data_IF_155745514802
#
_entry.id   IF_155745514802
#
_cell.length_a   1.000
_cell.length_b   1.000
_cell.length_c   1.000
_cell.angle_alpha   90.00
_cell.angle_beta   90.00
_cell.angle_gamma   90.00
#
_symmetry.space_group_name_H-M   'P 1'
#
loop_
_entity.id
_entity.type
_entity.pdbx_description
1 polymer ?
#
# COMPACT_ATOMS: atom_id res chain seq x y z
N UNK A 1 7.20 2.66 7.09
CA UNK A 1 7.13 4.28 7.52
C UNK A 1 7.58 5.02 6.56
N UNK A 2 8.80 4.88 5.58
CA UNK A 2 9.26 5.48 4.68
C UNK A 2 8.17 5.38 3.05
N UNK A 3 7.94 4.36 2.92
CA UNK A 3 6.76 4.11 1.77
C UNK A 3 5.70 4.73 1.93
N UNK A 4 5.18 4.81 3.07
CA UNK A 4 3.96 5.50 3.59
C UNK A 4 3.92 6.89 3.62
N UNK A 5 5.47 7.49 3.52
CA UNK A 5 5.34 8.72 3.74
C UNK A 5 5.57 9.13 2.40
N UNK A 6 6.11 8.30 1.13
CA UNK A 6 6.23 8.91 0.23
C UNK A 6 4.90 9.01 -0.41
N UNK A 7 3.73 8.11 -0.17
CA UNK A 7 2.61 7.58 -1.08
C UNK A 7 1.71 8.84 -0.47
N UNK A 8 1.77 9.40 0.91
CA UNK A 8 1.30 10.48 1.41
C UNK A 8 1.69 12.10 1.01
N UNK A 9 3.05 12.23 0.00
CA UNK A 9 3.39 13.16 -0.77
C UNK A 9 2.81 13.39 -2.11
N UNK A 10 1.95 12.06 -2.67
CA UNK A 10 1.33 12.23 -4.03
C UNK A 10 0.01 13.13 -3.73
N UNK A 11 -0.06 14.02 -5.11
CA UNK A 11 -1.25 14.82 -5.33
C UNK A 11 -2.51 13.96 -5.29
N UNK A 12 -3.35 13.70 -5.00
CA UNK A 12 -4.83 13.21 -5.04
C UNK A 12 -4.63 11.83 -3.76
N UNK A 13 -3.49 11.89 -2.85
CA UNK A 13 -3.83 10.57 -2.00
C UNK A 13 -4.33 11.47 -0.81
N UNK A 14 -5.30 11.27 0.26
CA UNK A 14 -5.74 11.64 1.12
C UNK A 14 -5.07 10.81 2.47
N UNK A 15 -5.09 9.51 2.53
CA UNK A 15 -4.57 8.94 3.86
C UNK A 15 -4.31 7.54 2.87
N UNK A 16 -2.94 7.21 4.01
CA UNK A 16 -2.78 5.91 3.62
C UNK A 16 -2.16 5.53 5.01
N UNK A 17 -2.59 3.78 5.09
CA UNK A 17 -2.75 2.72 6.43
C UNK A 17 -1.71 2.08 5.82
N UNK A 18 -0.74 1.15 6.12
CA UNK A 18 -0.07 -0.01 5.87
C UNK A 18 0.40 -0.76 6.60
N UNK A 19 -0.06 -2.35 6.57
CA UNK A 19 0.39 -3.32 7.20
C UNK A 19 1.32 -4.03 6.92
N UNK A 20 2.15 -4.38 7.59
CA UNK A 20 3.87 -5.18 7.43
C UNK A 20 3.46 -6.43 8.69
N UNK A 21 4.29 -7.52 7.66
CA UNK A 21 4.40 -8.78 8.38
C UNK A 21 2.90 -9.78 7.91
N UNK A 22 1.94 -8.90 7.21
CA UNK A 22 0.40 -9.70 7.07
C UNK A 22 -0.17 -8.56 6.60
N UNK A 23 -1.67 -9.01 6.28
CA UNK A 23 -2.93 -8.08 5.78
C UNK A 23 -3.35 -7.43 6.70
N UNK A 24 -4.20 -6.11 6.53
CA UNK A 24 -5.02 -5.56 7.48
C UNK A 24 -6.25 -6.43 8.28
N UNK A 25 -6.49 -6.26 9.73
CA UNK A 25 -7.24 -7.09 10.33
C UNK A 25 -8.21 -7.22 9.53
N UNK A 26 -9.13 -8.05 9.57
CA UNK A 26 -10.68 -8.06 8.74
C UNK A 26 -11.21 -8.29 10.23
N UNK A 27 -12.34 -7.19 10.42
CA UNK A 27 -13.37 -7.01 11.41
C UNK A 27 -14.44 -7.84 11.10
N UNK A 28 -15.27 -8.20 10.02
CA UNK A 28 -16.02 -9.05 9.25
C UNK A 28 -16.15 -10.42 9.39
N UNK A 29 -15.17 -11.09 9.43
CA UNK A 29 -15.44 -12.10 9.20
C UNK A 29 -14.64 -13.19 10.15
N UNK A 30 -15.10 -14.68 10.42
CA UNK A 30 -14.76 -15.58 11.60
C UNK A 30 -14.04 -16.37 11.16
N UNK A 31 -12.65 -15.77 10.44
CA UNK A 31 -11.33 -16.54 9.81
C UNK A 31 -10.15 -16.19 10.98
N UNK A 32 -9.69 -17.16 10.89
CA UNK A 32 -8.35 -16.84 11.72
C UNK A 32 -7.41 -15.99 11.01
N UNK A 33 -6.40 -15.02 11.16
CA UNK A 33 -5.46 -14.28 10.45
C UNK A 33 -4.65 -14.73 10.01
N UNK A 34 -4.48 -14.86 8.45
CA UNK A 34 -3.65 -15.94 7.71
C UNK A 34 -2.10 -15.58 7.79
N UNK A 35 -1.03 -16.26 7.87
CA UNK A 35 -0.10 -16.57 8.49
C UNK A 35 0.78 -15.35 8.00
N UNK A 36 1.23 -14.77 9.25
CA UNK A 36 2.38 -13.84 8.77
C UNK A 36 3.62 -14.21 7.87
N UNK A 37 3.86 -13.15 7.27
CA UNK A 37 5.47 -13.17 5.77
C UNK A 37 5.72 -11.81 6.19
N UNK A 38 7.43 -12.23 6.36
CA UNK A 38 8.10 -11.30 6.88
C UNK A 38 8.19 -10.38 5.91
N UNK A 39 8.02 -10.87 4.59
CA UNK A 39 8.45 -9.78 3.90
C UNK A 39 7.18 -9.51 2.97
N UNK A 40 6.06 -9.47 3.34
CA UNK A 40 4.83 -8.97 3.17
C UNK A 40 4.64 -7.78 3.64
N UNK A 41 3.51 -7.12 2.69
CA UNK A 41 3.29 -5.20 3.02
C UNK A 41 2.05 -5.37 2.27
N UNK A 42 1.46 -4.91 2.96
CA UNK A 42 -0.23 -3.96 2.26
C UNK A 42 -0.46 -2.77 2.92
N UNK A 43 -0.59 -1.63 1.84
CA UNK A 43 -1.10 -0.39 2.17
C UNK A 43 -2.52 -0.57 1.56
N UNK A 44 -3.21 0.64 2.45
CA UNK A 44 -4.50 0.95 2.08
C UNK A 44 -4.64 2.30 1.78
N UNK A 45 -4.97 3.01 0.49
CA UNK A 45 -4.56 4.50 -0.29
C UNK A 45 -6.12 4.50 -0.13
N UNK A 46 -6.80 5.77 0.13
CA UNK A 46 -7.67 6.73 0.12
C UNK A 46 -7.56 7.55 -1.03
N UNK A 47 -8.07 7.63 -2.38
CA UNK A 47 -7.26 9.26 -3.13
C UNK A 47 -8.87 10.06 -3.22
N UNK A 48 -8.57 11.16 -3.73
CA UNK A 48 -9.36 12.18 -3.88
C UNK A 48 -10.74 12.10 -4.67
N UNK A 49 -10.21 11.28 -5.81
CA UNK A 49 -10.74 10.81 -7.40
C UNK A 49 -10.21 9.58 -7.80
N UNK A 50 -11.75 8.94 -7.83
CA UNK A 50 -11.38 7.30 -8.13
C UNK A 50 -10.49 7.04 -9.94
N UNK A 51 -10.91 8.32 -10.43
CA UNK A 51 -10.79 8.44 -11.88
C UNK A 51 -9.14 8.56 -11.94
N UNK A 52 -8.31 9.02 -10.99
CA UNK A 52 -7.13 9.15 -10.82
C UNK A 52 -6.41 7.77 -10.65
N UNK A 53 -6.99 7.05 -9.85
CA UNK A 53 -6.31 5.82 -9.54
C UNK A 53 -5.09 4.96 -10.72
N UNK A 54 -5.35 4.98 -11.92
CA UNK A 54 -4.97 4.37 -12.86
C UNK A 54 -3.49 5.05 -13.02
N UNK A 55 -3.32 6.56 -12.90
CA UNK A 55 -2.53 7.37 -12.78
C UNK A 55 -1.54 7.20 -11.86
N UNK A 56 -1.95 7.00 -10.32
CA UNK A 56 -1.66 6.98 -9.37
C UNK A 56 -0.85 5.59 -9.13
N UNK A 57 -1.60 4.76 -8.99
CA UNK A 57 -1.03 3.45 -9.25
C UNK A 57 0.12 3.66 -10.09
N UNK A 58 0.74 3.73 -11.16
CA UNK A 58 1.76 3.97 -12.11
C UNK A 58 2.72 4.63 -11.36
N UNK A 59 2.40 6.05 -10.91
CA UNK A 59 3.89 6.86 -10.35
C UNK A 59 3.83 6.04 -8.74
N UNK A 60 3.04 5.50 -8.10
CA UNK A 60 3.18 4.68 -6.93
C UNK A 60 4.16 3.55 -7.17
N UNK A 61 4.12 2.80 -7.99
CA UNK A 61 4.55 1.58 -8.56
C UNK A 61 6.63 2.42 -8.79
N UNK A 62 6.22 3.27 -9.79
CA UNK A 62 7.80 3.57 -10.12
C UNK A 62 7.99 4.33 -9.02
N UNK A 63 8.17 4.80 -7.41
CA UNK A 63 8.57 5.19 -6.98
C UNK A 63 9.15 4.12 -5.96
N UNK A 64 8.01 3.09 -5.66
CA UNK A 64 8.53 1.68 -4.91
C UNK A 64 9.54 1.08 -5.83
N UNK A 65 9.44 0.90 -6.64
CA UNK A 65 10.51 0.51 -8.06
C UNK A 65 11.88 1.33 -7.29
N UNK A 66 12.14 2.57 -7.75
CA UNK A 66 13.11 3.35 -6.96
C UNK A 66 13.41 3.58 -6.03
N UNK A 67 12.83 2.88 -4.68
CA UNK A 67 13.02 3.07 -3.15
C UNK A 67 13.63 1.66 -2.73
N UNK A 68 13.25 0.26 -3.98
CA UNK A 68 12.87 -0.85 -2.96
C UNK A 68 13.24 -1.84 -4.68
N UNK A 69 14.55 -1.77 -5.24
CA UNK A 69 14.47 -2.52 -6.39
C UNK A 69 14.19 -4.12 -6.25
N UNK A 70 14.74 -4.45 -4.95
CA UNK A 70 14.33 -6.04 -4.95
C UNK A 70 12.85 -6.45 -4.60
N UNK A 71 12.03 -5.53 -4.40
CA UNK A 71 10.55 -5.57 -4.23
C UNK A 71 9.75 -5.99 -5.33
N UNK A 72 8.82 -6.89 -5.05
CA UNK A 72 7.95 -7.29 -5.96
C UNK A 72 6.61 -6.03 -5.89
N UNK A 73 6.28 -5.45 -6.61
CA UNK A 73 5.00 -4.75 -6.61
C UNK A 73 4.27 -5.02 -7.67
N UNK A 74 2.61 -5.20 -7.26
CA UNK A 74 1.93 -5.96 -8.30
C UNK A 74 0.77 -5.87 -7.68
#
# INVERSE_FOLDING_TARGET
AQAEELMLGLDGINQVATAVGGGHTRFLLTYSPEKPWEGYAQSLVTVDDYRDIPDLIREVEQAMFEMFPEAIVA
#
